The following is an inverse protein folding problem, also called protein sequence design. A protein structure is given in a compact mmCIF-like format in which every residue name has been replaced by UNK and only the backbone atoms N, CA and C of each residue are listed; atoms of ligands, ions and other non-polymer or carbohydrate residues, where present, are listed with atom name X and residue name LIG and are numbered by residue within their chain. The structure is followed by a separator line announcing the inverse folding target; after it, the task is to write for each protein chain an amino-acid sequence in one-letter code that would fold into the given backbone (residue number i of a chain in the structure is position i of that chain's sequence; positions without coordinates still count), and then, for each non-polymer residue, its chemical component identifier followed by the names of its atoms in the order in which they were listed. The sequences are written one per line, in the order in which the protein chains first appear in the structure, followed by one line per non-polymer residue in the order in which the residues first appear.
data_IF_718864413656
#
_entry.id   IF_718864413656
#
_cell.length_a   1.000
_cell.length_b   1.000
_cell.length_c   1.000
_cell.angle_alpha   90.00
_cell.angle_beta   90.00
_cell.angle_gamma   90.00
#
_symmetry.space_group_name_H-M   'P 1'
#
loop_
_entity.id
_entity.type
_entity.pdbx_description
1 polymer ?
#
# COMPACT_ATOMS: atom_id res chain seq x y z
N UNK A 1 -7.78 1.47 6.75
CA UNK A 1 -7.82 2.53 8.47
C UNK A 1 -6.73 3.08 8.30
N UNK A 2 -6.97 4.85 8.11
CA UNK A 2 -6.09 5.12 8.29
C UNK A 2 -5.25 5.29 9.72
N UNK A 3 -3.66 5.06 9.88
CA UNK A 3 -3.38 5.69 11.47
C UNK A 3 -3.19 7.39 11.03
N UNK A 4 -4.47 7.87 11.95
CA UNK A 4 -4.19 9.08 12.61
C UNK A 4 -3.43 9.08 13.64
N UNK A 5 -2.75 8.68 13.95
CA UNK A 5 -1.63 8.92 14.44
C UNK A 5 -0.34 9.66 13.99
N UNK A 6 0.26 9.10 12.76
CA UNK A 6 0.95 8.89 11.88
C UNK A 6 0.62 10.78 11.18
N UNK A 7 -0.80 10.62 10.72
CA UNK A 7 -1.30 12.01 9.92
C UNK A 7 -0.83 13.18 10.98
N UNK A 8 -1.46 12.77 12.31
CA UNK A 8 -1.24 14.01 13.32
C UNK A 8 0.08 14.48 13.37
N UNK A 9 1.05 13.28 13.26
CA UNK A 9 2.61 13.64 13.77
C UNK A 9 3.17 14.23 12.54
N UNK A 10 2.74 13.83 11.01
CA UNK A 10 3.69 14.29 10.21
C UNK A 10 2.60 16.16 9.60
N UNK A 11 1.39 16.38 10.02
CA UNK A 11 1.09 17.61 10.03
C UNK A 11 1.18 18.70 11.15
N UNK A 12 2.32 18.44 12.06
CA UNK A 12 2.65 19.33 13.28
C UNK A 12 2.22 20.84 12.91
N UNK A 13 2.82 21.27 12.15
CA UNK A 13 2.37 23.03 11.42
C UNK A 13 1.44 23.38 11.16
N UNK A 14 0.20 22.41 10.68
CA UNK A 14 -0.69 22.54 10.68
C UNK A 14 -1.58 22.43 11.68
N UNK A 15 -1.21 22.12 12.18
CA UNK A 15 -2.15 21.93 13.72
C UNK A 15 -2.14 23.90 14.08
N UNK A 16 -3.88 23.56 14.89
CA UNK A 16 -4.52 24.90 15.73
C UNK A 16 -4.98 25.14 17.13
N UNK A 17 -4.52 26.27 17.42
CA UNK A 17 -5.02 25.77 19.05
C UNK A 17 -6.11 26.26 19.09
N UNK A 18 -7.25 25.26 19.91
CA UNK A 18 -8.03 25.13 19.84
C UNK A 18 -8.59 26.18 21.33
N UNK A 19 -9.63 27.38 21.42
CA UNK A 19 -10.00 27.48 23.15
C UNK A 19 -11.56 27.60 23.01
N UNK A 20 -11.60 26.60 23.73
CA UNK A 20 -13.05 26.17 24.54
C UNK A 20 -12.65 25.71 25.69
N UNK A 21 -13.40 25.92 26.61
CA UNK A 21 -13.75 25.57 28.17
C UNK A 21 -13.62 23.95 28.05
N UNK A 22 -13.79 23.13 26.97
CA UNK A 22 -13.98 22.10 26.77
C UNK A 22 -12.29 20.92 27.00
N UNK A 23 -12.13 20.58 28.17
CA UNK A 23 -10.51 20.51 28.54
C UNK A 23 -10.61 19.02 27.90
N UNK A 24 -11.44 17.98 27.16
CA UNK A 24 -11.55 16.67 26.56
C UNK A 24 -12.08 16.45 25.05
N UNK A 25 -11.00 16.19 24.43
CA UNK A 25 -10.82 16.18 23.07
C UNK A 25 -12.32 15.19 22.69
N UNK A 26 -12.50 14.29 23.16
CA UNK A 26 -13.89 13.70 22.94
C UNK A 26 -15.40 13.84 23.20
N UNK A 27 -15.20 15.60 23.61
CA UNK A 27 -16.58 16.27 23.95
C UNK A 27 -16.62 17.15 22.99
N UNK A 28 -16.10 17.05 21.86
CA UNK A 28 -15.95 18.13 20.76
C UNK A 28 -17.21 18.04 19.87
N UNK A 29 -17.81 17.35 19.64
CA UNK A 29 -18.77 16.77 18.72
C UNK A 29 -19.82 17.74 18.58
N UNK A 30 -20.74 18.44 19.17
CA UNK A 30 -21.42 20.28 19.31
C UNK A 30 -20.70 21.43 18.70
N UNK A 31 -19.65 21.20 18.95
CA UNK A 31 -18.64 22.39 18.67
C UNK A 31 -17.83 22.62 17.61
N UNK A 32 -17.85 21.51 17.08
CA UNK A 32 -17.23 20.82 15.60
C UNK A 32 -18.15 20.58 14.40
N UNK A 33 -19.68 20.27 15.01
CA UNK A 33 -20.82 19.93 14.18
C UNK A 33 -20.40 18.75 13.42
N UNK A 34 -19.61 17.78 14.04
CA UNK A 34 -18.48 16.89 13.40
C UNK A 34 -19.64 15.74 14.56
N UNK A 35 -19.39 14.07 13.96
CA UNK A 35 -19.45 12.90 14.59
C UNK A 35 -17.84 12.48 15.34
N UNK A 36 -18.16 12.55 15.99
CA UNK A 36 -17.10 11.49 16.91
C UNK A 36 -16.90 9.67 16.60
N UNK A 37 -16.39 9.57 15.62
CA UNK A 37 -16.00 8.28 15.33
C UNK A 37 -14.86 7.88 15.80
N UNK A 38 -13.53 7.89 15.98
CA UNK A 38 -12.65 7.28 16.99
C UNK A 38 -11.94 7.99 18.09
N UNK A 39 -12.35 7.79 19.26
CA UNK A 39 -12.12 8.38 20.22
C UNK A 39 -10.80 8.47 20.70
N UNK A 40 -9.98 9.42 21.28
CA UNK A 40 -8.69 9.35 22.22
C UNK A 40 -8.99 8.43 23.22
N UNK A 41 -7.69 7.62 23.38
CA UNK A 41 -7.27 7.27 24.86
C UNK A 41 -5.48 6.68 24.92
N UNK A 42 -5.27 6.36 26.19
CA UNK A 42 -3.86 6.15 26.15
C UNK A 42 -2.88 5.74 25.35
N UNK A 43 -3.72 4.97 24.09
CA UNK A 43 -2.58 4.16 22.97
C UNK A 43 -3.16 5.42 22.28
N UNK A 44 -3.90 5.95 21.47
CA UNK A 44 -4.60 6.92 20.47
C UNK A 44 -4.74 8.08 21.31
N UNK A 45 -3.69 9.35 21.19
CA UNK A 45 -4.04 9.94 21.87
C UNK A 45 -4.96 11.29 21.47
N UNK A 46 -5.06 10.89 19.89
CA UNK A 46 -5.81 11.80 19.30
C UNK A 46 -7.73 11.22 19.18
N UNK A 47 -8.24 11.99 19.03
CA UNK A 47 -9.87 12.11 18.90
C UNK A 47 -10.04 12.32 17.44
N UNK A 48 -11.47 11.56 16.67
CA UNK A 48 -11.13 12.32 15.24
C UNK A 48 -12.80 12.17 15.20
N UNK A 49 -12.85 12.95 14.52
CA UNK A 49 -14.59 13.74 13.86
C UNK A 49 -14.65 13.30 12.83
N UNK A 50 -15.81 13.39 12.02
CA UNK A 50 -16.54 13.41 10.99
C UNK A 50 -16.99 14.18 10.37
N UNK A 51 -17.15 15.08 9.33
CA UNK A 51 -18.01 15.61 8.78
C UNK A 51 -18.50 15.31 7.23
N UNK A 52 -19.04 15.97 6.31
CA UNK A 52 -19.27 15.08 5.34
C UNK A 52 -18.05 15.41 4.05
N UNK A 53 -17.19 16.08 4.44
CA UNK A 53 -16.35 16.33 3.65
C UNK A 53 -14.71 16.23 4.32
N UNK A 54 -14.04 16.34 5.68
CA UNK A 54 -13.65 16.54 5.95
C UNK A 54 -13.25 15.43 7.50
N UNK A 55 -12.03 15.26 7.99
CA UNK A 55 -11.80 14.75 9.56
C UNK A 55 -11.52 15.81 10.12
N UNK A 56 -11.92 16.25 11.22
CA UNK A 56 -11.07 16.82 12.38
C UNK A 56 -10.18 15.99 13.43
N UNK A 57 -9.21 16.06 13.34
CA UNK A 57 -8.58 15.58 14.49
C UNK A 57 -8.28 16.31 15.79
N UNK A 58 -8.34 15.69 16.60
CA UNK A 58 -8.45 16.81 18.46
C UNK A 58 -7.33 15.67 19.20
N UNK A 59 -6.18 16.46 19.69
CA UNK A 59 -4.96 16.42 20.73
C UNK A 59 -4.83 17.27 21.05
N UNK A 60 -4.16 16.49 22.57
CA UNK A 60 -3.20 17.19 23.85
C UNK A 60 -1.81 17.39 23.46
N UNK A 61 -1.62 18.60 23.02
CA UNK A 61 -0.20 18.55 22.54
C UNK A 61 0.26 20.01 23.34
N UNK A 62 0.46 20.84 25.05
CA UNK A 62 0.91 21.42 25.60
C UNK A 62 -0.84 22.60 25.28
N UNK A 63 -1.39 22.00 25.13
CA UNK A 63 -3.64 22.47 24.39
C UNK A 63 -4.01 22.02 23.93
N UNK A 64 -5.29 22.04 23.88
CA UNK A 64 -5.75 21.51 22.80
C UNK A 64 -6.05 22.06 21.56
N UNK A 65 -5.66 21.31 20.63
CA UNK A 65 -5.27 21.52 19.07
C UNK A 65 -5.57 20.88 17.98
N UNK A 66 -6.40 21.27 17.05
CA UNK A 66 -7.18 20.81 16.14
C UNK A 66 -6.17 20.66 14.47
N UNK A 67 -6.43 19.64 13.85
CA UNK A 67 -6.26 18.93 12.52
C UNK A 67 -7.15 18.74 11.44
N UNK A 68 -7.52 19.80 11.05
CA UNK A 68 -8.51 19.72 9.61
C UNK A 68 -7.75 18.71 8.54
N UNK A 69 -8.46 17.56 7.98
CA UNK A 69 -8.24 17.45 6.99
C UNK A 69 -9.36 16.44 5.81
N UNK A 70 -8.96 17.26 4.68
CA UNK A 70 -10.21 17.05 3.73
C UNK A 70 -9.58 15.80 3.04
N UNK A 71 -10.91 15.11 3.28
CA UNK A 71 -11.15 13.71 2.40
C UNK A 71 -10.50 13.91 1.36
N UNK A 72 -11.05 14.55 0.42
CA UNK A 72 -10.71 14.88 -1.20
C UNK A 72 -8.87 15.23 -1.13
N UNK A 73 -8.18 14.79 -0.10
CA UNK A 73 -6.85 15.62 0.52
C UNK A 73 -6.00 13.78 0.69
N UNK A 74 -6.84 12.80 1.21
CA UNK A 74 -6.65 11.39 1.19
C UNK A 74 -6.11 10.14 0.53
N UNK A 75 -5.92 10.69 -0.89
CA UNK A 75 -5.73 9.50 -1.69
C UNK A 75 -4.44 9.23 -2.30
N UNK A 76 -4.07 8.27 -2.64
CA UNK A 76 -3.00 7.71 -2.78
C UNK A 76 -2.63 6.84 -4.56
N UNK A 77 -1.54 7.51 -5.21
CA UNK A 77 -1.24 7.08 -6.28
C UNK A 77 -0.06 6.01 -6.29
N UNK A 78 -0.92 4.94 -6.70
CA UNK A 78 0.44 3.89 -7.34
C UNK A 78 0.47 3.59 -8.38
N UNK A 79 1.72 3.03 -9.21
CA UNK A 79 2.17 2.72 -10.27
C UNK A 79 2.40 1.29 -10.39
N UNK A 80 1.88 0.67 -11.61
CA UNK A 80 2.33 -0.40 -12.46
C UNK A 80 2.51 -0.88 -13.79
N UNK A 81 3.23 -1.49 -14.08
CA UNK A 81 4.20 -2.13 -15.04
C UNK A 81 3.42 -3.35 -15.39
N UNK A 82 2.76 -3.26 -16.56
CA UNK A 82 1.85 -4.66 -16.87
C UNK A 82 2.32 -4.83 -18.02
N UNK A 83 3.22 -6.43 -18.03
CA UNK A 83 3.71 -6.73 -19.16
C UNK A 83 2.98 -8.11 -20.05
N UNK A 84 1.67 -8.97 -18.98
CA UNK A 84 0.55 -9.67 -19.57
C UNK A 84 -0.73 -9.25 -20.23
N UNK A 85 -1.57 -9.94 -20.43
CA UNK A 85 -2.54 -9.88 -20.84
C UNK A 85 -3.88 -9.65 -19.62
N UNK A 86 -4.04 -8.96 -19.15
CA UNK A 86 -5.19 -8.79 -17.99
C UNK A 86 -6.68 -9.11 -18.11
N UNK A 87 -6.77 -8.74 -19.75
CA UNK A 87 -8.19 -8.90 -20.14
C UNK A 87 -9.07 -7.19 -20.61
N UNK A 88 -7.66 -6.55 -20.18
CA UNK A 88 -8.02 -4.87 -20.36
C UNK A 88 -8.34 -4.29 -21.67
N UNK A 89 -8.13 -4.82 -22.78
CA UNK A 89 -8.15 -4.62 -24.17
C UNK A 89 -7.30 -3.58 -24.37
N UNK A 90 -5.82 -3.25 -23.58
CA UNK A 90 -4.88 -2.75 -24.10
C UNK A 90 -3.60 -3.33 -24.17
N UNK A 91 -2.58 -2.70 -25.79
CA UNK A 91 -1.78 -2.99 -26.11
C UNK A 91 -0.15 -3.55 -24.92
N UNK A 92 -0.37 -4.29 -24.94
CA UNK A 92 1.34 -4.76 -24.04
C UNK A 92 3.00 -4.08 -24.49
N UNK A 93 3.73 -4.15 -23.90
CA UNK A 93 3.20 -3.35 -22.24
C UNK A 93 2.65 -2.28 -22.12
N UNK A 94 2.37 -2.16 -20.98
CA UNK A 94 1.63 -0.77 -20.86
C UNK A 94 1.81 -0.37 -18.93
N UNK A 95 1.48 0.83 -18.42
CA UNK A 95 1.56 1.68 -17.62
C UNK A 95 0.24 2.07 -17.43
N UNK A 96 0.19 1.90 -15.91
CA UNK A 96 -1.36 1.73 -15.23
C UNK A 96 -0.95 2.61 -13.59
N UNK A 97 -1.70 3.85 -13.66
CA UNK A 97 -1.10 5.44 -12.52
C UNK A 97 -2.80 4.54 -11.66
N UNK A 98 -2.86 4.06 -10.77
CA UNK A 98 -4.08 3.83 -10.04
C UNK A 98 -4.28 4.96 -9.22
N UNK A 99 -5.39 5.55 -8.83
CA UNK A 99 -5.55 6.52 -7.83
C UNK A 99 -6.55 6.15 -7.20
N UNK A 100 -6.43 6.10 -5.77
CA UNK A 100 -7.25 5.78 -4.91
C UNK A 100 -7.87 6.80 -3.29
N UNK A 101 -9.14 6.94 -3.47
CA UNK A 101 -9.16 7.54 -2.48
C UNK A 101 -10.46 6.72 -0.84
N UNK A 102 -9.88 6.37 0.12
CA UNK A 102 -10.02 5.06 0.72
C UNK A 102 -11.16 6.50 1.79
N UNK A 103 -11.44 7.49 1.73
CA UNK A 103 -12.16 8.23 2.57
C UNK A 103 -13.88 8.86 1.61
N UNK A 104 -13.19 8.88 0.12
CA UNK A 104 -14.74 9.30 -0.40
C UNK A 104 -15.14 7.96 -1.09
N UNK A 105 -14.19 6.76 -0.98
CA UNK A 105 -14.33 5.77 -1.81
C UNK A 105 -14.12 5.71 -3.28
N UNK A 106 -13.58 7.11 -3.95
CA UNK A 106 -13.40 7.13 -5.44
C UNK A 106 -12.10 6.43 -5.62
N UNK A 107 -11.88 6.19 -6.99
CA UNK A 107 -11.36 5.19 -7.75
C UNK A 107 -11.08 5.28 -9.13
N UNK A 108 -9.69 5.71 -9.47
CA UNK A 108 -9.69 5.44 -11.38
C UNK A 108 -8.60 5.02 -11.67
N UNK A 109 -8.08 4.61 -12.68
CA UNK A 109 -6.94 3.45 -13.35
C UNK A 109 -6.34 5.09 -14.70
N UNK A 110 -5.87 5.47 -14.88
CA UNK A 110 -5.15 5.89 -16.10
C UNK A 110 -4.50 4.61 -16.52
N UNK A 111 -4.20 4.49 -17.86
CA UNK A 111 -3.38 3.43 -18.87
C UNK A 111 -2.31 3.73 -19.80
N UNK A 112 -1.39 3.98 -19.87
CA UNK A 112 -0.43 3.95 -20.81
C UNK A 112 0.28 3.18 -21.84
N UNK A 113 -0.11 3.22 -23.03
CA UNK A 113 0.90 1.84 -23.80
C UNK A 113 2.28 2.92 -23.94
N UNK A 114 3.41 1.50 -23.31
CA UNK A 114 4.45 1.36 -23.04
C UNK A 114 5.18 1.23 -24.94
N UNK A 115 6.06 2.43 -25.36
CA UNK A 115 6.56 1.62 -26.61
C UNK A 115 8.36 1.96 -26.03
N UNK A 116 8.90 1.27 -27.05
CA UNK A 116 10.35 1.83 -27.29
C UNK A 116 10.63 2.36 -29.02
N UNK A 117 11.38 3.18 -28.82
CA UNK A 117 10.98 3.84 -30.55
C UNK A 117 12.88 3.08 -31.15
N UNK A 118 13.04 3.54 -32.29
CA UNK A 118 14.67 3.33 -32.74
C UNK A 118 15.67 3.61 -32.43
N UNK A 119 15.51 4.56 -31.71
CA UNK A 119 16.33 5.52 -30.87
C UNK A 119 16.29 5.15 -29.40
N UNK A 120 15.41 4.30 -28.58
CA UNK A 120 16.48 3.38 -27.78
C UNK A 120 15.33 4.58 -26.88
N UNK A 121 14.41 5.14 -27.21
CA UNK A 121 13.59 6.51 -26.21
C UNK A 121 11.93 5.40 -25.52
N UNK A 122 11.88 5.43 -24.70
CA UNK A 122 10.44 4.81 -24.01
C UNK A 122 9.53 6.05 -23.99
N UNK A 123 8.18 5.83 -24.77
CA UNK A 123 7.26 6.40 -24.38
C UNK A 123 6.45 5.72 -23.50
N UNK A 124 5.32 6.34 -23.19
CA UNK A 124 4.20 5.82 -22.56
C UNK A 124 2.85 6.73 -22.98
N UNK A 125 1.98 6.16 -23.63
CA UNK A 125 0.95 6.96 -23.96
C UNK A 125 1.43 7.39 -25.31
N UNK A 126 1.53 9.26 -25.17
CA UNK A 126 1.63 10.10 -26.23
C UNK A 126 3.30 11.01 -25.86
N UNK A 127 3.91 10.71 -24.69
CA UNK A 127 5.00 11.11 -24.05
C UNK A 127 6.23 10.29 -24.12
N UNK A 128 7.60 10.83 -23.92
CA UNK A 128 8.64 10.13 -23.76
C UNK A 128 8.77 10.35 -22.19
N UNK A 129 9.34 9.45 -21.30
CA UNK A 129 9.92 9.60 -20.14
C UNK A 129 10.71 10.52 -19.94
N UNK A 130 11.61 10.46 -20.84
CA UNK A 130 12.89 11.89 -21.31
C UNK A 130 11.89 13.19 -20.91
N UNK A 131 10.69 13.26 -21.37
CA UNK A 131 10.38 14.90 -21.71
C UNK A 131 9.70 14.87 -20.28
N UNK A 132 10.00 16.69 -19.17
CA UNK A 132 9.60 17.05 -17.97
C UNK A 132 8.22 17.93 -18.49
N UNK A 133 7.18 16.64 -19.37
CA UNK A 133 5.42 16.70 -19.56
C UNK A 133 4.89 15.93 -19.16
N UNK A 134 4.37 16.18 -18.31
CA UNK A 134 3.58 15.67 -17.93
C UNK A 134 1.97 15.04 -19.12
N UNK A 135 1.58 13.79 -19.50
CA UNK A 135 0.70 13.72 -20.14
C UNK A 135 -0.59 14.33 -19.96
N UNK A 136 -1.37 14.34 -20.88
CA UNK A 136 -3.29 14.12 -20.56
C UNK A 136 -3.74 12.74 -19.74
N UNK A 137 -3.47 12.98 -18.35
CA UNK A 137 -4.02 12.26 -17.19
C UNK A 137 -6.12 11.97 -16.95
N UNK A 138 -6.77 12.62 -17.57
CA UNK A 138 -8.23 12.47 -17.30
C UNK A 138 -8.39 11.20 -16.37
N UNK A 139 -8.83 11.80 -15.38
CA UNK A 139 -8.96 11.03 -13.93
C UNK A 139 -10.68 12.07 -13.70
N UNK A 140 -11.23 11.35 -14.94
CA UNK A 140 -13.22 12.08 -15.03
C UNK A 140 -13.64 12.00 -13.66
N UNK A 141 -13.40 10.78 -13.29
CA UNK A 141 -14.25 9.53 -12.12
C UNK A 141 -13.72 10.43 -10.88
N UNK A 142 -12.85 11.37 -10.63
CA UNK A 142 -12.19 11.40 -9.22
C UNK A 142 -12.75 13.25 -8.75
N UNK A 143 -13.50 13.55 -8.16
CA UNK A 143 -13.80 15.12 -7.93
C UNK A 143 -12.81 15.58 -7.49
N UNK A 144 -11.49 15.46 -7.24
CA UNK A 144 -10.40 16.12 -6.57
C UNK A 144 -9.40 16.55 -7.80
N UNK A 145 -9.59 16.31 -8.72
CA UNK A 145 -8.65 16.55 -9.75
C UNK A 145 -8.03 18.01 -10.20
N UNK A 146 -8.38 18.71 -9.25
CA UNK A 146 -8.10 20.15 -9.51
C UNK A 146 -7.37 20.40 -8.19
N UNK A 147 -6.92 19.62 -7.70
CA UNK A 147 -6.36 19.83 -6.15
C UNK A 147 -4.59 19.80 -6.43
N UNK A 148 -4.19 20.76 -5.94
CA UNK A 148 -2.90 21.61 -6.49
C UNK A 148 -1.46 19.78 -5.77
N UNK A 149 -2.14 19.72 -4.67
CA UNK A 149 -1.40 18.42 -4.38
C UNK A 149 -1.77 17.20 -4.73
N UNK A 150 -2.49 16.97 -5.41
CA UNK A 150 -2.77 15.61 -6.31
C UNK A 150 -2.15 15.72 -8.01
N UNK A 151 -2.09 17.12 -8.10
CA UNK A 151 -1.40 17.73 -9.48
C UNK A 151 0.45 17.31 -9.30
N UNK A 152 0.93 17.62 -7.94
CA UNK A 152 2.17 17.92 -7.37
C UNK A 152 2.28 16.28 -7.15
N UNK A 153 1.47 15.25 -7.07
CA UNK A 153 2.02 13.75 -6.60
C UNK A 153 1.61 12.55 -7.69
N UNK A 154 0.87 13.49 -8.27
CA UNK A 154 0.68 12.64 -10.12
C UNK A 154 2.09 13.17 -11.01
N UNK A 155 2.46 14.38 -10.78
CA UNK A 155 3.71 14.95 -11.37
C UNK A 155 5.10 14.16 -10.85
N UNK A 156 4.97 13.95 -9.50
CA UNK A 156 6.10 13.08 -8.88
C UNK A 156 6.05 11.88 -9.30
N UNK A 157 5.11 11.32 -9.15
CA UNK A 157 5.14 9.60 -9.94
C UNK A 157 5.50 9.83 -11.30
N UNK A 158 5.26 10.23 -12.39
CA UNK A 158 5.38 10.63 -13.39
C UNK A 158 7.01 11.09 -13.79
N UNK A 159 7.28 11.86 -13.30
CA UNK A 159 8.99 12.15 -13.23
C UNK A 159 9.59 11.91 -12.48
N UNK A 160 9.82 11.25 -11.43
CA UNK A 160 10.68 10.47 -10.36
C UNK A 160 10.32 9.54 -10.40
N UNK A 161 8.56 8.31 -10.17
CA UNK A 161 9.39 6.77 -9.68
C UNK A 161 8.63 6.15 -11.13
N UNK A 162 7.89 6.77 -12.15
CA UNK A 162 7.82 5.76 -13.28
C UNK A 162 9.22 6.00 -13.99
N UNK A 163 10.36 7.06 -14.14
CA UNK A 163 11.55 6.70 -14.44
C UNK A 163 12.26 5.50 -14.37
N UNK A 164 12.01 5.27 -12.66
CA UNK A 164 12.73 3.73 -12.31
C UNK A 164 12.14 2.46 -12.91
N UNK A 165 11.08 2.44 -13.53
CA UNK A 165 10.24 1.28 -14.42
C UNK A 165 11.14 1.35 -15.78
N UNK A 166 12.30 1.87 -15.67
CA UNK A 166 12.90 1.95 -17.27
C UNK A 166 13.73 0.51 -17.47
N UNK A 167 14.60 0.30 -16.65
CA UNK A 167 15.06 -1.24 -16.95
C UNK A 167 14.17 -2.14 -17.37
N UNK A 168 12.75 -2.69 -16.49
CA UNK A 168 11.84 -3.74 -16.78
C UNK A 168 11.29 -3.37 -18.10
N UNK A 169 10.73 -1.75 -18.13
CA UNK A 169 10.22 -1.34 -20.05
C UNK A 169 11.28 -1.95 -20.89
N UNK A 170 12.55 -1.56 -20.72
CA UNK A 170 13.26 -2.15 -21.72
C UNK A 170 13.65 -3.60 -21.60
N UNK A 171 13.97 -4.14 -20.82
CA UNK A 171 14.44 -5.87 -20.56
C UNK A 171 12.59 -6.61 -21.74
N UNK A 172 11.60 -5.78 -21.44
CA UNK A 172 10.47 -6.40 -21.87
C UNK A 172 10.67 -6.33 -23.41
N UNK A 173 10.54 -5.06 -24.10
CA UNK A 173 11.18 -4.82 -25.46
C UNK A 173 12.52 -6.01 -26.12
N UNK A 174 13.33 -6.28 -25.40
CA UNK A 174 14.64 -6.83 -25.46
C UNK A 174 14.61 -7.55 -25.84
N UNK A 175 13.92 -8.56 -24.67
CA UNK A 175 13.68 -9.76 -24.61
C UNK A 175 12.09 -10.53 -24.93
N UNK A 176 11.30 -9.42 -26.06
CA UNK A 176 10.43 -9.81 -27.58
C UNK A 176 8.89 -10.21 -26.68
N UNK A 177 8.54 -9.53 -25.95
CA UNK A 177 7.49 -9.66 -25.00
C UNK A 177 6.66 -11.02 -24.34
N UNK A 178 7.59 -12.11 -24.39
CA UNK A 178 7.66 -13.04 -23.89
C UNK A 178 8.23 -12.81 -22.87
N UNK A 179 7.78 -12.43 -21.47
CA UNK A 179 8.12 -13.39 -20.32
C UNK A 179 8.00 -14.70 -20.51
N UNK A 180 9.43 -15.61 -21.00
CA UNK A 180 9.66 -16.53 -21.43
C UNK A 180 9.47 -17.37 -20.48
N UNK A 181 8.19 -18.89 -20.14
CA UNK A 181 8.05 -19.74 -19.25
C UNK A 181 9.21 -20.40 -19.44
N UNK A 182 10.63 -19.58 -20.09
CA UNK A 182 12.03 -20.26 -19.97
C UNK A 182 12.54 -19.99 -18.47
N UNK A 183 12.28 -21.38 -17.60
CA UNK A 183 13.52 -21.95 -16.73
C UNK A 183 14.89 -21.25 -16.85
N UNK A 184 14.95 -20.14 -17.08
CA UNK A 184 16.47 -19.70 -17.37
C UNK A 184 16.78 -18.90 -16.41
N UNK A 185 17.52 -18.74 -15.87
CA UNK A 185 17.74 -18.34 -14.11
C UNK A 185 18.23 -16.74 -14.83
N UNK A 186 17.71 -15.74 -14.11
CA UNK A 186 17.69 -14.64 -14.75
C UNK A 186 18.99 -14.13 -14.44
N UNK A 187 19.79 -13.74 -15.97
CA UNK A 187 20.96 -13.31 -15.53
C UNK A 187 21.36 -11.89 -14.67
N UNK A 188 20.77 -11.83 -13.29
CA UNK A 188 21.15 -10.52 -12.71
C UNK A 188 22.68 -10.87 -12.98
N UNK A 189 22.99 -9.48 -13.39
CA UNK A 189 24.41 -9.04 -13.57
C UNK A 189 25.52 -9.65 -12.51
N UNK A 190 26.37 -10.20 -12.98
CA UNK A 190 27.81 -10.57 -11.87
C UNK A 190 27.08 -11.54 -10.88
N UNK A 191 27.65 -12.32 -10.44
CA UNK A 191 27.15 -13.49 -9.33
C UNK A 191 27.22 -12.79 -8.36
N UNK A 192 28.05 -12.18 -8.24
CA UNK A 192 28.56 -10.65 -6.72
C UNK A 192 27.21 -9.87 -6.05
N UNK A 193 26.65 -9.74 -7.29
CA UNK A 193 25.02 -8.63 -7.23
C UNK A 193 24.12 -9.73 -6.57
N UNK A 194 23.81 -11.05 -7.34
CA UNK A 194 23.15 -11.61 -6.92
C UNK A 194 23.08 -12.08 -5.12
N UNK A 195 24.35 -12.19 -5.05
CA UNK A 195 24.80 -12.88 -3.17
C UNK A 195 24.61 -11.18 -2.56
N UNK A 196 24.65 -10.29 -3.07
CA UNK A 196 24.40 -9.09 -2.33
C UNK A 196 22.85 -8.90 -1.99
N UNK A 197 22.13 -9.29 -3.13
CA UNK A 197 20.20 -9.24 -3.05
C UNK A 197 20.18 -10.55 -2.57
N UNK A 198 20.81 -11.48 -2.19
CA UNK A 198 20.32 -12.73 -1.26
C UNK A 198 20.59 -12.04 0.04
N UNK A 199 21.19 -11.77 0.03
CA UNK A 199 22.11 -11.23 1.69
C UNK A 199 21.04 -10.25 1.81
N UNK A 200 20.65 -9.14 1.67
CA UNK A 200 19.80 -8.25 1.57
C UNK A 200 18.68 -8.48 2.11
N UNK A 201 17.98 -9.38 1.14
CA UNK A 201 16.41 -10.44 1.34
C UNK A 201 16.61 -10.74 3.08
N UNK A 202 17.39 -11.83 2.75
CA UNK A 202 17.82 -12.43 4.14
C UNK A 202 18.15 -11.73 5.45
N UNK A 203 18.34 -10.57 5.08
CA UNK A 203 18.65 -9.52 6.69
C UNK A 203 16.99 -9.28 6.95
N UNK A 204 16.39 -8.42 5.60
CA UNK A 204 15.13 -8.00 5.67
C UNK A 204 13.86 -8.96 6.58
N UNK A 205 13.93 -10.34 5.78
CA UNK A 205 13.38 -11.78 6.38
C UNK A 205 13.35 -11.40 7.89
N UNK A 206 14.97 -11.72 8.63
CA UNK A 206 15.10 -11.87 9.87
C UNK A 206 14.52 -11.02 10.27
N UNK A 207 14.87 -9.28 10.02
CA UNK A 207 14.36 -8.24 11.06
C UNK A 207 12.71 -8.32 11.08
N UNK A 208 12.11 -8.96 10.23
CA UNK A 208 10.83 -8.82 10.19
C UNK A 208 10.14 -9.77 11.06
N UNK A 209 11.30 -11.51 10.86
CA UNK A 209 10.97 -12.28 11.88
C UNK A 209 11.24 -12.17 13.20
N UNK A 210 11.82 -11.04 13.22
CA UNK A 210 12.23 -10.65 15.18
C UNK A 210 10.68 -10.20 15.12
N UNK A 211 10.30 -9.13 14.37
CA UNK A 211 9.01 -8.32 14.77
C UNK A 211 8.09 -9.13 15.28
N UNK A 212 7.77 -9.94 13.70
CA UNK A 212 6.86 -10.83 14.09
C UNK A 212 6.77 -11.81 15.05
N UNK A 213 7.17 -12.28 15.73
CA UNK A 213 7.52 -13.35 16.60
C UNK A 213 7.28 -12.32 18.03
N UNK A 214 7.14 -11.06 17.95
CA UNK A 214 6.30 -10.59 19.20
C UNK A 214 4.95 -10.43 18.85
N UNK A 215 4.41 -10.33 17.84
CA UNK A 215 3.12 -9.53 17.46
C UNK A 215 2.14 -10.98 17.47
N UNK A 216 2.55 -12.03 17.35
CA UNK A 216 1.96 -12.82 17.61
C UNK A 216 2.33 -14.39 18.19
N UNK A 217 1.37 -15.06 18.91
CA UNK A 217 1.28 -15.64 19.56
C UNK A 217 1.67 -17.38 18.87
N UNK A 218 2.69 -18.40 19.50
CA UNK A 218 2.87 -19.40 18.86
C UNK A 218 1.84 -20.25 18.47
N UNK A 219 0.24 -20.11 19.25
CA UNK A 219 -0.82 -20.89 18.23
C UNK A 219 -1.53 -19.98 16.96
N UNK A 220 -1.18 -18.55 17.02
CA UNK A 220 -1.42 -17.71 16.08
C UNK A 220 -1.23 -18.16 14.93
N UNK A 221 0.35 -18.17 15.40
CA UNK A 221 1.75 -19.04 14.18
C UNK A 221 1.32 -20.61 13.66
N UNK A 222 1.27 -21.28 14.55
CA UNK A 222 0.99 -22.40 14.33
C UNK A 222 -0.60 -22.38 13.31
N UNK A 223 -1.80 -21.86 13.44
CA UNK A 223 -2.91 -21.79 12.45
C UNK A 223 -2.60 -21.08 11.39
N UNK A 224 -1.67 -20.52 11.21
CA UNK A 224 -1.13 -19.70 9.86
C UNK A 224 -0.45 -20.55 9.25
N UNK A 225 0.12 -21.12 10.11
CA UNK A 225 1.50 -22.48 8.81
C UNK A 225 0.36 -23.21 8.26
N UNK A 226 -0.69 -24.09 8.89
CA UNK A 226 -1.73 -24.61 9.18
C UNK A 226 -2.11 -24.28 7.64
N UNK A 227 -2.32 -23.38 7.03
CA UNK A 227 -3.05 -22.74 6.43
C UNK A 227 -1.82 -22.49 4.60
N UNK A 228 -0.50 -22.01 5.24
CA UNK A 228 0.49 -21.56 4.38
C UNK A 228 0.98 -23.58 4.13
N UNK A 229 0.79 -24.45 4.35
CA UNK A 229 1.25 -25.59 4.41
C UNK A 229 0.36 -26.06 2.87
N UNK A 230 -0.64 -25.75 2.73
CA UNK A 230 -1.34 -25.89 1.36
C UNK A 230 -1.54 -25.23 0.24
N UNK A 231 -0.82 -24.02 0.46
CA UNK A 231 -0.47 -22.67 -0.77
C UNK A 231 0.77 -22.85 -1.39
N UNK A 232 1.03 -22.64 -2.62
CA UNK A 232 1.79 -22.95 -3.26
C UNK A 232 2.38 -21.55 -3.87
N UNK A 233 3.64 -20.45 -3.24
CA UNK A 233 3.88 -19.20 -3.61
C UNK A 233 5.01 -19.04 -4.23
N UNK A 234 4.28 -19.42 -5.74
CA UNK A 234 5.37 -19.72 -7.15
C UNK A 234 5.89 -18.12 -7.54
N UNK A 235 5.35 -16.83 -6.75
CA UNK A 235 5.66 -15.76 -7.23
C UNK A 235 5.77 -14.81 -6.26
N UNK A 236 6.50 -13.42 -6.28
CA UNK A 236 6.43 -12.64 -5.52
C UNK A 236 5.07 -11.99 -5.09
N UNK A 237 4.11 -11.65 -6.17
CA UNK A 237 3.19 -11.53 -5.87
C UNK A 237 1.94 -12.21 -5.37
N UNK A 238 2.31 -13.30 -5.01
CA UNK A 238 1.30 -14.36 -4.62
C UNK A 238 1.66 -14.30 -3.38
N UNK A 239 3.14 -13.68 -2.42
CA UNK A 239 3.03 -13.21 -1.22
C UNK A 239 2.39 -12.72 -0.49
N UNK A 240 1.35 -11.95 -1.28
CA UNK A 240 0.19 -10.65 -0.89
C UNK A 240 -1.27 -11.29 -0.51
N UNK A 241 -1.70 -10.75 0.55
CA UNK A 241 -2.75 -11.51 1.14
C UNK A 241 -3.26 -12.52 1.84
N UNK A 242 -1.99 -13.17 2.35
CA UNK A 242 -1.90 -14.19 2.83
C UNK A 242 -3.49 -14.53 3.93
N UNK A 243 -3.76 -13.01 4.67
CA UNK A 243 -4.72 -13.34 5.33
C UNK A 243 -6.22 -13.49 4.80
N UNK A 244 -6.63 -13.37 3.50
CA UNK A 244 -7.39 -13.72 2.75
C UNK A 244 -7.61 -15.51 2.73
N UNK A 245 -6.53 -16.02 2.54
CA UNK A 245 -6.78 -17.52 2.89
C UNK A 245 -6.73 -17.96 4.41
N UNK A 246 -6.09 -17.59 4.98
CA UNK A 246 -6.75 -17.74 6.91
C UNK A 246 -8.36 -17.48 6.71
N UNK A 247 -9.13 -16.25 6.46
CA UNK A 247 -10.05 -16.04 6.70
C UNK A 247 -10.90 -16.96 6.44
N UNK A 248 -10.66 -17.46 5.02
CA UNK A 248 -11.41 -18.29 4.36
C UNK A 248 -11.14 -19.40 4.90
N UNK A 249 -10.19 -19.88 5.88
CA UNK A 249 -10.08 -21.36 6.70
C UNK A 249 -10.38 -21.32 8.06
N UNK A 250 -10.72 -20.05 8.53
CA UNK A 250 -11.45 -20.03 9.74
C UNK A 250 -13.55 -20.18 9.71
N UNK A 251 -13.53 -19.73 8.52
CA UNK A 251 -14.84 -19.99 8.45
C UNK A 251 -14.84 -21.17 8.34
N UNK A 252 -14.48 -22.05 6.95
CA UNK A 252 -14.48 -23.50 6.45
C UNK A 252 -14.36 -24.55 7.35
N UNK A 253 -13.37 -24.06 8.34
CA UNK A 253 -12.18 -25.78 9.32
C UNK A 253 -12.69 -25.47 10.48
N UNK A 254 -13.53 -23.62 10.68
CA UNK A 254 -13.80 -23.27 12.77
C UNK A 254 -12.16 -23.65 13.31
N UNK A 255 -11.09 -23.07 12.68
CA UNK A 255 -9.61 -23.37 13.06
C UNK A 255 -9.31 -22.52 14.42
N UNK A 256 -10.05 -21.16 14.82
CA UNK A 256 -10.17 -20.28 15.64
C UNK A 256 -11.04 -21.41 16.60
N UNK A 257 -11.59 -22.36 16.48
CA UNK A 257 -12.36 -22.92 17.74
C UNK A 257 -11.03 -24.03 18.29
N UNK A 258 -10.41 -24.87 16.90
CA UNK A 258 -9.72 -25.77 17.24
C UNK A 258 -8.47 -25.22 18.09
N UNK A 259 -7.98 -23.52 17.82
CA UNK A 259 -6.71 -23.57 18.71
C UNK A 259 -7.17 -22.35 19.98
N UNK A 260 -8.21 -22.32 20.11
CA UNK A 260 -8.92 -21.42 21.09
C UNK A 260 -8.57 -19.68 20.71
N UNK A 261 -8.51 -18.95 19.75
CA UNK A 261 -7.86 -18.08 19.18
C UNK A 261 -8.64 -16.78 18.93
N UNK A 262 -8.91 -15.54 18.84
CA UNK A 262 -9.52 -14.20 18.41
C UNK A 262 -9.26 -14.42 17.13
N UNK A 263 -10.03 -15.03 16.35
CA UNK A 263 -9.86 -14.99 14.84
C UNK A 263 -9.93 -13.52 14.35
N UNK A 264 -10.81 -12.44 14.98
CA UNK A 264 -11.01 -10.68 14.76
C UNK A 264 -9.77 -10.41 15.16
N UNK A 265 -9.36 -10.35 16.54
CA UNK A 265 -7.76 -10.20 16.78
C UNK A 265 -6.67 -10.35 15.56
N UNK A 266 -6.73 -11.67 15.39
CA UNK A 266 -5.88 -12.46 14.40
C UNK A 266 -6.14 -11.19 13.13
N UNK A 267 -7.15 -11.60 12.49
CA UNK A 267 -6.99 -11.01 10.95
C UNK A 267 -7.12 -9.62 10.68
N UNK A 268 -7.49 -8.89 12.24
CA UNK A 268 -6.94 -7.61 12.27
C UNK A 268 -5.27 -7.03 12.10
N UNK A 269 -4.54 -7.69 12.96
CA UNK A 269 -3.01 -8.26 12.86
C UNK A 269 -2.64 -8.63 11.62
N UNK A 270 -3.49 -9.42 10.87
CA UNK A 270 -2.36 -9.72 9.44
C UNK A 270 -3.15 -8.49 8.46
N UNK A 271 -4.13 -8.05 8.16
CA UNK A 271 -4.49 -7.15 7.57
C UNK A 271 -3.72 -6.22 7.48
N UNK A 272 -2.82 -5.75 8.95
CA UNK A 272 -1.89 -4.66 9.34
C UNK A 272 -0.71 -4.58 8.79
N UNK A 273 -0.43 -6.17 8.28
CA UNK A 273 0.51 -6.41 8.39
C UNK A 273 1.13 -5.77 6.74
N UNK A 274 2.74 -5.08 6.58
CA UNK A 274 3.33 -4.64 5.05
C UNK A 274 3.48 -6.04 4.44
N UNK A 275 4.03 -5.78 2.80
CA UNK A 275 4.41 -6.93 2.13
C UNK A 275 6.04 -7.18 2.47
N UNK A 276 6.89 -6.59 3.12
CA UNK A 276 8.05 -7.23 3.86
C UNK A 276 7.33 -8.35 4.88
N UNK A 277 6.78 -7.85 5.49
CA UNK A 277 6.21 -8.93 7.18
C UNK A 277 5.50 -10.11 6.63
N UNK A 278 4.83 -9.53 5.40
CA UNK A 278 4.17 -11.40 4.44
C UNK A 278 5.18 -12.17 4.09
N UNK A 279 6.14 -11.24 3.36
CA UNK A 279 6.98 -12.24 2.72
C UNK A 279 7.83 -12.93 4.25
N UNK A 280 8.24 -12.06 4.82
CA UNK A 280 8.70 -13.12 6.20
C UNK A 280 8.30 -13.78 7.03
N UNK A 281 6.90 -13.57 6.72
CA UNK A 281 5.82 -14.30 7.53
C UNK A 281 5.66 -16.20 6.38
N UNK A 282 5.91 -15.82 5.59
CA UNK A 282 5.60 -17.03 5.01
C UNK A 282 7.51 -17.90 4.80
N UNK A 283 8.15 -17.21 4.49
CA UNK A 283 9.80 -17.69 4.86
C UNK A 283 9.81 -18.56 6.00
N UNK A 284 8.89 -18.01 7.39
CA UNK A 284 9.29 -18.77 8.48
C UNK A 284 8.18 -20.03 8.94
N UNK A 285 6.88 -19.99 7.74
CA UNK A 285 6.08 -20.96 8.43
C UNK A 285 6.12 -21.80 7.11
N UNK A 286 6.45 -21.85 6.18
CA UNK A 286 6.61 -22.11 4.92
C UNK A 286 7.80 -23.42 5.28
N UNK A 287 7.12 -24.91 5.24
CA UNK A 287 8.47 -25.66 5.17
C UNK A 287 9.28 -25.70 4.32
N UNK A 288 10.76 -26.35 4.74
CA UNK A 288 11.90 -25.94 3.65
C UNK A 288 11.54 -27.36 3.03
N UNK A 289 11.41 -27.71 1.96
CA UNK A 289 11.37 -28.54 1.19
C UNK A 289 12.39 -29.03 0.71
#
# INVERSE_FOLDING_TARGET
MYDWNALWHEREAYRTGYNVHHADANELADALKAKLIHPASETNPVAVYEDQDRYVLAGHDGGLQLLEVMKHGLFDITLRFVSEDEGQGVALPYVEIHVDNLATEEQAVWRGEARLDDEGRIWVGKRTLDEDVLPAMPFDELSFTDNAQFREELARVWHEDLPQLRPLIEAWFHHGGAIAEADEPAHYGDAERVQQMCDRYAEIVRREQSVLSRMFSDDELRLIAGVIAGIHFDSAASCRGVWLAVEARIIEDELDQQHQIDAEALLAKMKGLSYAQEVALIEALSPLH
#
